data_IF_449863970398
#
_entry.id   IF_449863970398
#
_cell.length_a   1.000
_cell.length_b   1.000
_cell.length_c   1.000
_cell.angle_alpha   90.00
_cell.angle_beta   90.00
_cell.angle_gamma   90.00
#
_symmetry.space_group_name_H-M   'P 1'
#
loop_
_entity.id
_entity.type
_entity.pdbx_description
1 polymer ?
#
# COMPACT_ATOMS: atom_id res chain seq x y z
N UNK A 1 -65.76 33.62 27.16
CA UNK A 1 -65.51 32.24 27.76
C UNK A 1 -64.10 32.29 28.68
N UNK A 2 -64.29 32.25 30.10
CA UNK A 2 -64.95 31.93 31.18
C UNK A 2 -64.40 30.32 31.16
N UNK A 3 -63.93 30.07 31.93
CA UNK A 3 -63.58 28.70 32.44
C UNK A 3 -62.28 29.31 33.85
N UNK A 4 -62.39 29.25 35.41
CA UNK A 4 -62.38 29.64 36.23
C UNK A 4 -62.42 27.80 36.80
N UNK A 5 -61.63 27.72 38.47
CA UNK A 5 -60.79 27.08 38.60
C UNK A 5 -61.23 25.61 39.55
N UNK A 6 -59.82 24.88 40.29
CA UNK A 6 -59.93 24.09 41.49
C UNK A 6 -58.05 23.64 41.32
N UNK A 7 -57.73 22.61 42.44
CA UNK A 7 -57.40 23.12 43.69
C UNK A 7 -56.24 22.33 44.27
N UNK A 8 -55.47 23.12 45.40
CA UNK A 8 -55.56 22.87 46.50
C UNK A 8 -54.64 20.98 46.71
N UNK A 9 -53.50 21.14 46.76
CA UNK A 9 -52.57 20.06 47.34
C UNK A 9 -51.44 20.44 48.61
N UNK A 10 -52.26 19.86 49.68
CA UNK A 10 -51.33 19.85 50.61
C UNK A 10 -50.12 19.52 51.31
N UNK A 11 -49.31 20.42 52.36
CA UNK A 11 -48.08 20.17 53.01
C UNK A 11 -47.86 18.76 53.49
N UNK A 12 -47.13 17.86 52.93
CA UNK A 12 -46.86 16.35 53.92
C UNK A 12 -45.86 16.34 54.03
N UNK A 13 -45.39 16.60 55.12
CA UNK A 13 -44.24 16.14 56.54
C UNK A 13 -43.44 15.09 55.33
N UNK A 14 -41.80 15.66 55.81
CA UNK A 14 -40.69 14.58 55.90
C UNK A 14 -40.45 13.52 56.85
N UNK A 15 -40.43 12.31 56.23
CA UNK A 15 -40.64 10.66 57.15
C UNK A 15 -39.32 10.79 56.91
N UNK A 16 -38.26 10.62 57.72
CA UNK A 16 -36.93 9.56 57.79
C UNK A 16 -37.12 8.39 57.63
N UNK A 17 -37.21 7.82 57.10
CA UNK A 17 -36.75 6.32 56.62
C UNK A 17 -35.58 5.60 57.82
N UNK A 18 -35.91 4.77 58.69
CA UNK A 18 -34.74 4.54 59.32
C UNK A 18 -33.62 3.79 58.33
N UNK A 19 -32.10 3.63 58.88
CA UNK A 19 -31.08 3.13 58.48
C UNK A 19 -31.18 1.62 58.03
N UNK A 20 -31.35 0.72 57.29
CA UNK A 20 -31.45 -0.63 57.42
C UNK A 20 -29.70 -1.42 57.34
N UNK A 21 -29.64 -1.24 58.64
CA UNK A 21 -28.28 -2.08 59.08
C UNK A 21 -27.85 -3.62 57.90
N UNK A 22 -27.12 -3.27 56.83
CA UNK A 22 -26.97 -4.77 56.10
C UNK A 22 -25.63 -5.46 56.53
N UNK A 23 -25.91 -6.63 56.94
CA UNK A 23 -24.72 -7.58 57.96
C UNK A 23 -24.36 -7.77 56.59
N UNK A 24 -22.87 -7.24 56.86
CA UNK A 24 -21.65 -8.02 55.52
C UNK A 24 -21.85 -9.33 55.73
N UNK A 25 -22.04 -10.29 54.92
CA UNK A 25 -21.52 -11.61 54.54
C UNK A 25 -20.02 -11.93 55.11
N UNK A 26 -18.97 -12.44 55.48
CA UNK A 26 -17.77 -12.88 55.36
C UNK A 26 -17.72 -13.29 54.00
N UNK A 27 -16.59 -13.03 53.75
CA UNK A 27 -16.04 -13.50 52.06
C UNK A 27 -15.68 -15.20 52.00
N UNK A 28 -16.46 -15.74 51.47
CA UNK A 28 -15.88 -17.49 51.17
C UNK A 28 -14.61 -17.43 50.41
N UNK A 29 -13.39 -17.91 51.15
CA UNK A 29 -12.17 -18.18 50.66
C UNK A 29 -12.37 -19.29 49.02
N UNK A 30 -12.31 -18.66 47.81
CA UNK A 30 -12.55 -19.64 46.83
C UNK A 30 -11.73 -20.69 46.61
N UNK A 31 -12.35 -21.85 46.66
CA UNK A 31 -11.14 -23.28 46.93
C UNK A 31 -10.47 -23.55 46.13
N UNK A 32 -9.45 -24.57 45.96
CA UNK A 32 -8.49 -24.56 44.82
C UNK A 32 -8.63 -24.58 43.94
N UNK A 33 -10.06 -25.52 43.38
CA UNK A 33 -10.37 -25.91 42.06
C UNK A 33 -10.60 -24.22 41.11
N UNK A 34 -11.35 -23.38 41.94
CA UNK A 34 -11.87 -22.21 41.67
C UNK A 34 -10.59 -21.33 40.82
N UNK A 35 -9.61 -21.61 41.82
CA UNK A 35 -8.08 -20.38 41.18
C UNK A 35 -7.39 -21.50 40.13
N UNK A 36 -7.41 -22.91 40.25
CA UNK A 36 -6.66 -23.33 38.55
C UNK A 36 -8.00 -22.83 37.90
N UNK A 37 -8.93 -23.11 37.46
CA UNK A 37 -10.32 -22.74 36.67
C UNK A 37 -9.86 -21.15 35.93
N UNK A 38 -9.43 -20.13 36.87
CA UNK A 38 -9.12 -19.08 36.43
C UNK A 38 -7.90 -18.31 35.89
N UNK A 39 -6.71 -19.51 36.63
CA UNK A 39 -5.67 -19.52 36.01
C UNK A 39 -5.69 -19.54 34.32
N UNK A 40 -6.38 -21.21 34.37
CA UNK A 40 -6.29 -21.55 32.99
C UNK A 40 -6.89 -20.48 32.17
N UNK A 41 -8.32 -20.07 32.59
CA UNK A 41 -8.82 -19.27 31.43
C UNK A 41 -8.05 -17.88 31.63
N UNK A 42 -7.51 -17.65 32.30
CA UNK A 42 -6.57 -16.38 32.00
C UNK A 42 -5.13 -16.48 30.83
N UNK A 43 -5.13 -17.77 31.27
CA UNK A 43 -3.71 -18.31 30.43
C UNK A 43 -4.42 -18.20 28.72
N UNK A 44 -5.57 -18.80 28.70
CA UNK A 44 -6.26 -19.13 27.39
C UNK A 44 -6.53 -17.59 26.49
N UNK A 45 -7.09 -17.17 27.17
CA UNK A 45 -7.40 -15.33 27.09
C UNK A 45 -6.32 -15.15 26.51
N UNK A 46 -4.75 -15.44 27.47
CA UNK A 46 -3.77 -14.24 27.19
C UNK A 46 -2.68 -15.02 25.89
N UNK A 47 -2.90 -15.79 25.71
CA UNK A 47 -2.37 -16.64 24.53
C UNK A 47 -3.15 -16.50 23.11
N UNK A 48 -4.30 -15.64 23.38
CA UNK A 48 -5.02 -15.56 22.32
C UNK A 48 -5.20 -14.19 22.51
N UNK A 49 -4.48 -13.11 22.97
CA UNK A 49 -4.19 -11.75 22.84
C UNK A 49 -3.14 -11.62 22.02
N UNK A 50 -1.97 -12.90 22.51
CA UNK A 50 -0.53 -12.95 22.49
C UNK A 50 -0.18 -13.02 20.08
N UNK A 51 -1.55 -14.57 20.06
CA UNK A 51 -1.38 -14.72 18.78
C UNK A 51 -2.08 -13.84 17.73
N UNK A 52 -2.86 -12.67 18.19
CA UNK A 52 -3.87 -11.81 17.40
C UNK A 52 -2.80 -10.83 16.71
N UNK A 53 -1.28 -10.55 16.72
CA UNK A 53 -0.49 -9.68 16.05
C UNK A 53 -0.07 -10.23 14.74
N UNK A 54 -0.33 -10.29 13.52
CA UNK A 54 0.34 -10.40 12.32
C UNK A 54 1.06 -9.01 12.42
N UNK A 55 2.55 -9.42 13.04
CA UNK A 55 3.06 -8.33 12.22
C UNK A 55 3.05 -8.31 10.74
N UNK A 56 2.49 -6.82 10.57
CA UNK A 56 2.49 -7.20 8.63
C UNK A 56 3.74 -7.02 8.74
N UNK A 57 3.95 -8.52 7.76
CA UNK A 57 5.28 -8.57 6.71
C UNK A 57 4.42 -7.87 5.83
N UNK A 58 5.09 -6.51 5.72
CA UNK A 58 5.13 -5.70 4.30
C UNK A 58 5.94 -6.24 3.50
N UNK A 59 5.78 -6.93 2.52
CA UNK A 59 6.46 -7.50 1.61
C UNK A 59 5.93 -5.92 1.09
N UNK A 60 7.44 -5.21 1.13
CA UNK A 60 7.42 -3.83 -0.12
C UNK A 60 7.86 -4.89 -1.52
N UNK A 61 6.76 -5.24 -2.18
CA UNK A 61 7.07 -5.29 -3.57
C UNK A 61 7.81 -4.78 -4.09
N UNK A 62 9.03 -4.98 -4.63
CA UNK A 62 10.03 -3.91 -5.41
C UNK A 62 8.93 -4.08 -6.96
N UNK A 63 8.30 -2.65 -6.85
CA UNK A 63 7.42 -2.19 -7.74
C UNK A 63 8.63 -2.02 -8.76
N UNK A 64 8.56 -2.56 -10.10
CA UNK A 64 9.20 -2.27 -10.94
C UNK A 64 7.96 -1.24 -12.11
N UNK A 65 6.93 -0.27 -11.39
CA UNK A 65 6.28 0.76 -11.63
C UNK A 65 6.48 1.85 -11.70
N UNK A 66 7.50 2.02 -12.65
CA UNK A 66 8.33 3.47 -12.91
C UNK A 66 7.24 3.57 -14.05
N UNK A 67 6.15 4.35 -13.94
CA UNK A 67 5.84 4.83 -15.03
C UNK A 67 5.98 4.54 -16.17
N UNK A 68 5.40 3.07 -17.35
CA UNK A 68 5.58 2.66 -18.63
C UNK A 68 6.67 4.39 -19.63
N UNK A 69 7.50 3.63 -20.13
CA UNK A 69 7.76 4.36 -21.24
C UNK A 69 6.49 5.18 -22.11
N UNK A 70 5.66 4.86 -22.32
CA UNK A 70 5.01 5.15 -23.17
C UNK A 70 4.08 6.64 -22.12
N UNK A 71 3.63 6.29 -20.37
CA UNK A 71 3.28 7.02 -19.96
C UNK A 71 4.04 8.83 -19.47
N UNK A 72 5.46 8.35 -19.42
CA UNK A 72 6.85 9.01 -19.44
C UNK A 72 6.41 9.88 -20.54
N UNK A 73 6.56 9.33 -21.59
CA UNK A 73 6.29 10.36 -22.88
C UNK A 73 4.98 11.31 -22.92
N UNK A 74 3.41 10.83 -22.55
CA UNK A 74 2.42 11.36 -22.26
C UNK A 74 2.50 12.27 -21.13
N UNK A 75 3.52 12.04 -20.23
CA UNK A 75 3.57 13.14 -18.84
C UNK A 75 4.22 14.53 -19.67
N UNK A 76 5.11 13.91 -20.43
CA UNK A 76 5.73 14.74 -21.39
C UNK A 76 5.10 15.53 -22.04
N UNK A 77 3.92 15.29 -22.19
CA UNK A 77 2.80 16.09 -23.07
C UNK A 77 2.85 15.89 -24.59
N UNK A 78 3.85 14.25 -24.80
CA UNK A 78 3.39 13.55 -26.10
C UNK A 78 2.43 12.87 -26.18
N UNK A 79 1.50 13.47 -27.45
CA UNK A 79 0.12 12.61 -27.89
C UNK A 79 0.55 11.41 -28.55
N UNK A 80 -0.42 10.19 -28.55
CA UNK A 80 -0.11 8.89 -29.03
C UNK A 80 -0.04 9.00 -30.34
N UNK A 81 -0.59 9.87 -30.97
CA UNK A 81 -0.37 10.30 -33.00
C UNK A 81 1.23 10.46 -33.12
N UNK A 82 2.02 10.97 -32.04
CA UNK A 82 3.49 11.32 -32.33
C UNK A 82 4.09 10.24 -32.48
N UNK A 83 3.37 8.79 -31.90
CA UNK A 83 4.22 7.60 -32.72
C UNK A 83 3.16 6.50 -33.69
N UNK A 84 2.26 6.63 -33.47
CA UNK A 84 1.22 5.71 -34.01
C UNK A 84 0.30 6.79 -35.42
N UNK A 85 0.29 7.46 -35.49
CA UNK A 85 -0.45 8.42 -36.19
C UNK A 85 -1.66 8.20 -35.86
N UNK A 86 -2.44 8.07 -37.27
CA UNK A 86 -3.90 7.63 -36.96
C UNK A 86 -3.94 6.17 -36.48
N UNK A 87 -3.29 5.23 -36.23
CA UNK A 87 -3.37 4.02 -36.63
C UNK A 87 -3.03 3.45 -35.15
N UNK A 88 -3.54 3.78 -33.64
CA UNK A 88 -3.01 3.64 -32.26
C UNK A 88 -2.64 2.10 -31.83
N UNK A 89 -2.69 0.84 -33.15
CA UNK A 89 -3.20 -0.12 -32.21
C UNK A 89 -1.14 -0.72 -33.39
N UNK A 90 -1.07 -0.62 -34.57
CA UNK A 90 -0.36 -0.46 -35.06
C UNK A 90 1.69 -0.20 -34.48
N UNK A 91 2.09 -1.58 -34.94
CA UNK A 91 3.43 -1.61 -34.64
C UNK A 91 4.16 -0.17 -34.68
N UNK A 92 5.44 0.16 -34.24
CA UNK A 92 5.84 1.94 -34.22
C UNK A 92 7.64 1.08 -34.39
N UNK A 93 7.77 2.13 -36.11
CA UNK A 93 8.99 2.01 -36.63
C UNK A 93 10.04 2.88 -35.80
N UNK A 94 10.61 1.89 -35.61
CA UNK A 94 12.35 2.42 -33.96
C UNK A 94 12.33 4.18 -34.64
N UNK A 95 12.59 3.92 -36.26
CA UNK A 95 13.08 5.72 -36.63
C UNK A 95 12.24 6.72 -36.13
N UNK A 96 11.26 6.46 -35.78
CA UNK A 96 10.21 7.62 -34.92
C UNK A 96 11.13 7.78 -33.75
N UNK A 97 11.49 7.08 -32.60
CA UNK A 97 12.45 7.34 -31.63
C UNK A 97 13.54 8.12 -31.93
N UNK A 98 14.28 8.01 -33.03
CA UNK A 98 15.30 9.08 -33.47
C UNK A 98 15.16 10.11 -33.62
N UNK A 99 14.12 10.55 -34.16
CA UNK A 99 13.39 11.94 -34.42
C UNK A 99 13.39 12.91 -33.53
N UNK A 100 13.41 12.22 -32.36
CA UNK A 100 13.17 13.42 -30.94
C UNK A 100 14.87 12.91 -29.85
N UNK A 101 15.12 11.73 -30.21
CA UNK A 101 16.64 11.13 -29.35
C UNK A 101 18.27 10.93 -30.46
N UNK A 102 18.15 11.89 -31.21
CA UNK A 102 19.14 11.43 -32.22
C UNK A 102 20.63 11.21 -31.07
N UNK A 103 20.51 11.29 -30.17
CA UNK A 103 22.19 11.22 -29.71
C UNK A 103 22.15 9.41 -29.23
N UNK A 104 21.32 8.90 -29.65
CA UNK A 104 21.43 7.05 -29.39
C UNK A 104 22.81 6.17 -29.76
N UNK A 105 23.10 7.23 -31.28
CA UNK A 105 24.61 6.50 -31.94
C UNK A 105 25.98 7.28 -30.91
N UNK A 106 25.45 8.31 -30.06
CA UNK A 106 26.85 8.40 -29.02
C UNK A 106 27.23 7.13 -28.38
N UNK A 107 28.37 6.76 -28.77
CA UNK A 107 29.17 5.29 -28.56
C UNK A 107 29.83 6.10 -26.61
N UNK A 108 30.06 7.51 -26.39
CA UNK A 108 30.15 8.04 -25.00
C UNK A 108 30.23 7.34 -24.11
N UNK A 109 30.89 7.61 -22.83
CA UNK A 109 30.34 6.39 -22.00
C UNK A 109 29.59 7.28 -20.91
N UNK A 110 28.33 6.94 -20.61
CA UNK A 110 27.45 7.32 -20.37
C UNK A 110 27.95 7.64 -18.13
N UNK A 111 28.60 6.61 -17.87
CA UNK A 111 28.56 6.60 -16.53
C UNK A 111 30.42 5.83 -16.33
N UNK A 112 31.00 6.16 -15.07
CA UNK A 112 32.20 5.25 -15.59
C UNK A 112 32.28 4.16 -14.65
N UNK A 113 31.13 3.29 -14.28
CA UNK A 113 30.94 2.38 -13.52
C UNK A 113 30.31 1.23 -14.48
N UNK A 114 29.51 1.64 -15.52
CA UNK A 114 29.15 1.10 -16.69
C UNK A 114 29.45 1.50 -17.77
N UNK A 115 29.62 0.69 -18.62
CA UNK A 115 29.63 0.53 -20.14
C UNK A 115 28.46 1.42 -21.18
N UNK A 116 28.46 1.83 -22.41
CA UNK A 116 27.13 2.35 -22.74
C UNK A 116 26.70 1.11 -23.47
N UNK A 117 25.61 0.84 -23.28
CA UNK A 117 24.68 0.04 -23.19
C UNK A 117 24.10 -0.19 -24.94
N UNK A 118 24.37 0.94 -25.69
CA UNK A 118 24.36 1.44 -27.00
C UNK A 118 25.55 1.28 -27.49
N UNK A 119 26.35 0.75 -27.04
CA UNK A 119 27.93 0.44 -27.93
C UNK A 119 28.29 -0.86 -27.18
N UNK A 120 27.33 -1.78 -28.03
CA UNK A 120 27.32 -3.22 -27.26
C UNK A 120 28.04 -3.86 -28.51
N UNK A 121 28.69 -5.27 -28.21
CA UNK A 121 29.28 -6.33 -29.50
C UNK A 121 28.38 -6.90 -30.14
N UNK A 122 26.59 -6.76 -30.01
CA UNK A 122 25.72 -6.98 -30.67
C UNK A 122 25.11 -5.82 -31.31
N UNK A 123 24.75 -6.36 -32.69
CA UNK A 123 23.77 -5.24 -32.90
C UNK A 123 22.85 -5.51 -33.04
N UNK A 124 22.43 -3.90 -32.41
CA UNK A 124 20.80 -3.59 -31.95
C UNK A 124 20.79 -2.64 -32.62
N UNK A 125 19.57 -2.73 -33.79
CA UNK A 125 19.14 -1.89 -34.43
C UNK A 125 17.70 -1.27 -34.02
N UNK A 126 17.15 -1.78 -33.36
CA UNK A 126 15.71 -1.26 -32.57
C UNK A 126 15.72 -0.63 -31.02
N UNK A 127 15.35 0.11 -31.02
CA UNK A 127 15.06 0.58 -29.67
C UNK A 127 14.38 -0.07 -29.10
N UNK A 128 13.31 -0.94 -29.09
CA UNK A 128 11.83 -1.18 -28.54
C UNK A 128 12.67 -2.82 -28.49
N UNK A 129 13.59 -3.18 -28.74
CA UNK A 129 14.27 -4.43 -28.12
C UNK A 129 14.41 -4.20 -26.31
N UNK A 130 14.92 -3.32 -25.64
CA UNK A 130 14.99 -3.34 -24.69
C UNK A 130 14.19 -2.11 -24.11
N UNK A 131 13.83 -0.63 -24.79
CA UNK A 131 13.02 0.52 -24.48
C UNK A 131 11.85 0.50 -24.81
N UNK A 132 10.92 -0.87 -23.96
CA UNK A 132 9.48 -0.80 -24.12
C UNK A 132 8.12 -0.17 -23.80
N UNK A 133 7.69 -0.01 -25.01
CA UNK A 133 6.60 1.57 -24.60
C UNK A 133 5.43 0.99 -23.66
N UNK A 134 4.54 0.37 -23.83
CA UNK A 134 3.38 -0.44 -23.22
C UNK A 134 3.48 -1.27 -22.33
N UNK A 135 4.94 -1.84 -21.44
CA UNK A 135 5.18 -2.29 -20.81
C UNK A 135 6.69 -1.96 -20.32
N UNK A 136 6.36 -2.81 -19.36
CA UNK A 136 7.71 -2.65 -18.51
C UNK A 136 8.90 -2.94 -19.38
N UNK A 137 10.17 -2.06 -19.66
CA UNK A 137 11.40 -2.28 -20.20
C UNK A 137 12.18 -3.34 -19.67
N UNK A 138 13.09 -3.67 -20.69
CA UNK A 138 13.85 -5.11 -19.87
C UNK A 138 15.66 -4.88 -20.37
N UNK A 139 16.55 -5.11 -19.23
CA UNK A 139 18.11 -5.00 -19.24
C UNK A 139 18.49 -6.52 -20.51
N UNK A 140 18.55 -7.06 -21.64
CA UNK A 140 18.81 -7.68 -22.33
C UNK A 140 20.32 -8.40 -21.96
N UNK A 141 20.79 -6.82 -22.04
CA UNK A 141 22.44 -7.32 -21.47
C UNK A 141 22.77 -8.00 -20.02
N UNK A 142 21.77 -7.98 -19.44
CA UNK A 142 21.65 -8.86 -17.54
C UNK A 142 21.30 -10.15 -18.12
N UNK A 143 21.14 -10.70 -19.20
CA UNK A 143 21.62 -12.13 -19.94
C UNK A 143 22.36 -12.56 -19.52
N UNK A 144 23.24 -12.01 -20.16
CA UNK A 144 24.72 -12.51 -19.71
C UNK A 144 26.06 -11.92 -19.56
N UNK A 145 25.53 -10.47 -18.54
CA UNK A 145 26.02 -9.76 -17.62
C UNK A 145 25.23 -9.34 -16.29
N UNK A 146 26.45 -9.08 -15.36
CA UNK A 146 25.85 -8.45 -14.05
C UNK A 146 25.28 -6.91 -14.74
N UNK A 147 24.91 -5.92 -15.40
CA UNK A 147 24.74 -4.78 -15.20
C UNK A 147 23.38 -4.49 -14.75
N UNK A 148 23.49 -3.26 -14.05
CA UNK A 148 22.54 -3.02 -13.39
C UNK A 148 21.24 -1.64 -14.32
N UNK A 149 21.35 -2.19 -15.60
CA UNK A 149 20.66 -0.85 -16.32
C UNK A 149 19.34 -0.87 -15.84
N UNK A 150 19.09 0.20 -16.38
CA UNK A 150 17.70 1.43 -15.84
C UNK A 150 17.16 1.85 -16.70
N UNK A 151 16.22 1.30 -17.94
CA UNK A 151 16.28 1.62 -19.04
C UNK A 151 14.91 2.88 -19.07
N UNK A 152 14.89 4.01 -19.05
CA UNK A 152 14.48 4.74 -19.08
C UNK A 152 13.61 5.89 -19.69
#
# INVERSE_FOLDING_TARGET
>A
MAHQPADGFKTGTNARLPAARIRRMPDAPLSRTGRLAKILRAAVILFFLLAASPAAWSQKAADSSGPFLGERHKTAGIACSRCHGEKPAAPVAAGICAGCHPNVAKTEKIREDLPNPHNAHMDYPDCTDCHHVHKASENQCGQCHNFDYKMR
#
